data_IF_176704015495
#
_entry.id   IF_176704015495
#
_cell.length_a   1.000
_cell.length_b   1.000
_cell.length_c   1.000
_cell.angle_alpha   90.00
_cell.angle_beta   90.00
_cell.angle_gamma   90.00
#
_symmetry.space_group_name_H-M   'P 1'
#
loop_
_entity.id
_entity.type
_entity.pdbx_description
1 polymer ?
#
# COMPACT_ATOMS: atom_id res chain seq x y z
N UNK A 1 15.23 -4.33 3.97
CA UNK A 1 14.52 -3.45 5.06
C UNK A 1 13.23 -4.49 4.98
N UNK A 2 12.38 -4.33 5.74
CA UNK A 2 10.94 -5.17 5.68
C UNK A 2 10.01 -3.71 5.25
N UNK A 3 9.58 -3.99 3.77
CA UNK A 3 8.16 -3.28 3.22
C UNK A 3 7.01 -4.10 4.01
N UNK A 4 6.52 -3.40 4.83
CA UNK A 4 5.40 -3.90 5.48
C UNK A 4 4.11 -3.47 4.61
N UNK A 5 3.19 -4.61 3.84
CA UNK A 5 2.15 -4.70 3.14
C UNK A 5 1.34 -3.79 4.00
N UNK A 6 1.25 -2.85 3.77
CA UNK A 6 -0.69 -2.26 4.65
C UNK A 6 -1.12 -2.31 3.58
N UNK A 7 -2.25 -3.76 3.52
CA UNK A 7 -3.15 -3.88 2.96
C UNK A 7 -4.36 -3.18 3.59
N UNK A 8 -5.18 -2.00 3.46
CA UNK A 8 -6.07 -1.17 3.19
C UNK A 8 -7.12 -1.83 3.08
N UNK A 9 -8.08 -2.74 4.22
CA UNK A 9 -9.18 -3.41 3.58
C UNK A 9 -10.01 -2.84 4.41
N UNK A 10 -11.08 -1.76 3.97
CA UNK A 10 -12.04 -0.90 4.49
C UNK A 10 -13.46 -1.83 4.05
N UNK A 11 -13.72 -2.81 5.77
CA UNK A 11 -15.29 -3.48 5.24
C UNK A 11 -16.50 -2.94 5.43
N UNK A 12 -16.78 -2.50 4.56
CA UNK A 12 -18.30 -1.80 4.96
C UNK A 12 -19.19 -3.12 4.73
N UNK A 13 -19.66 -3.43 6.51
CA UNK A 13 -20.39 -4.44 6.65
C UNK A 13 -22.26 -4.21 7.66
N UNK A 14 -22.35 -3.80 7.11
CA UNK A 14 -24.23 -3.28 7.55
C UNK A 14 -24.89 -4.19 7.53
N UNK A 15 -25.23 -5.20 8.98
CA UNK A 15 -26.11 -6.26 8.84
C UNK A 15 -27.59 -5.77 8.92
N UNK A 16 -28.23 -5.98 8.15
CA UNK A 16 -30.04 -5.68 7.95
C UNK A 16 -30.77 -6.91 8.46
N UNK A 17 -31.04 -6.59 9.51
CA UNK A 17 -31.99 -7.84 10.01
C UNK A 17 -33.60 -7.94 9.74
N UNK A 18 -33.67 -8.37 8.56
CA UNK A 18 -35.19 -8.59 7.58
C UNK A 18 -35.80 -9.72 8.43
N UNK A 19 -36.91 -9.72 9.07
CA UNK A 19 -37.53 -10.54 9.58
C UNK A 19 -38.69 -11.15 8.69
N UNK A 20 -38.36 -12.29 8.20
CA UNK A 20 -39.51 -12.93 7.53
C UNK A 20 -40.70 -13.63 8.56
N UNK A 21 -41.80 -13.10 8.53
CA UNK A 21 -42.77 -14.21 9.29
C UNK A 21 -43.71 -15.01 7.96
N UNK A 22 -44.32 -15.96 8.46
CA UNK A 22 -44.67 -17.45 7.95
C UNK A 22 -46.12 -17.02 7.28
N UNK A 23 -46.79 -17.85 6.30
CA UNK A 23 -47.47 -18.35 5.80
C UNK A 23 -49.48 -18.98 6.34
N UNK A 24 -50.06 -19.10 5.40
CA UNK A 24 -51.74 -19.17 5.54
C UNK A 24 -52.88 -18.74 6.52
N UNK A 25 -53.89 -18.48 5.97
CA UNK A 25 -54.40 -18.80 4.55
C UNK A 25 -55.69 -18.04 4.69
N UNK A 26 -56.41 -17.90 3.67
CA UNK A 26 -57.59 -16.97 3.17
C UNK A 26 -59.04 -17.31 3.28
N UNK A 27 -59.65 -16.00 3.44
CA UNK A 27 -61.32 -16.27 3.16
C UNK A 27 -62.03 -14.57 3.47
N UNK A 28 -63.06 -14.75 2.38
CA UNK A 28 -64.29 -14.02 2.98
C UNK A 28 -64.57 -12.28 2.02
N UNK A 29 -65.42 -12.33 1.36
CA UNK A 29 -65.99 -11.62 0.35
C UNK A 29 -66.53 -10.35 1.04
N UNK A 30 -66.40 -9.05 0.28
CA UNK A 30 -67.48 -8.20 -0.30
C UNK A 30 -67.30 -6.80 -0.71
N UNK A 31 -67.87 -6.22 -1.27
CA UNK A 31 -67.84 -5.17 -1.95
C UNK A 31 -68.24 -3.76 -1.66
N UNK A 32 -67.94 -2.72 -2.10
CA UNK A 32 -68.60 -1.51 -1.92
C UNK A 32 -67.49 -0.03 -2.79
N UNK A 33 -66.99 0.11 -3.82
CA UNK A 33 -67.62 1.68 -4.47
C UNK A 33 -67.06 2.31 -3.34
N UNK A 34 -66.30 3.24 -3.78
CA UNK A 34 -66.48 5.00 -3.99
C UNK A 34 -65.36 5.80 -4.26
N UNK A 35 -65.33 7.39 -4.79
CA UNK A 35 -64.24 7.58 -5.42
C UNK A 35 -63.98 8.73 -4.28
N UNK A 36 -62.48 9.32 -4.72
CA UNK A 36 -61.93 10.76 -4.18
C UNK A 36 -60.28 10.68 -4.86
N UNK A 37 -60.12 11.27 -5.64
CA UNK A 37 -58.69 12.12 -5.89
C UNK A 37 -58.83 13.20 -5.32
N UNK A 38 -57.73 14.32 -5.68
CA UNK A 38 -56.84 14.50 -4.29
C UNK A 38 -56.65 16.09 -4.23
N UNK A 39 -56.02 15.98 -2.64
CA UNK A 39 -55.86 17.49 -2.22
C UNK A 39 -54.29 17.01 -1.39
N UNK A 40 -52.92 18.05 -1.24
CA UNK A 40 -51.43 17.88 -1.29
C UNK A 40 -51.32 18.23 0.19
N UNK A 41 -49.98 17.45 0.87
CA UNK A 41 -49.79 18.22 1.82
C UNK A 41 -49.25 17.80 2.94
N UNK A 42 -47.82 16.67 2.85
CA UNK A 42 -47.57 16.69 3.87
C UNK A 42 -46.13 16.86 3.81
N UNK A 43 -46.07 17.68 4.68
CA UNK A 43 -44.54 18.84 5.18
C UNK A 43 -43.12 17.79 5.40
N UNK A 44 -42.22 18.07 4.67
CA UNK A 44 -40.99 17.61 4.95
C UNK A 44 -40.92 17.53 6.46
N UNK A 45 -40.59 16.41 6.72
CA UNK A 45 -39.92 15.80 8.01
C UNK A 45 -38.57 16.68 8.07
N UNK A 46 -38.50 17.16 9.35
CA UNK A 46 -37.29 18.12 9.33
C UNK A 46 -36.32 16.70 10.52
N UNK A 47 -35.43 16.05 9.29
CA UNK A 47 -34.28 15.46 10.01
C UNK A 47 -33.37 16.31 11.19
N UNK A 48 -33.30 15.51 12.35
CA UNK A 48 -32.46 16.11 13.28
C UNK A 48 -31.14 15.88 12.57
N UNK A 49 -30.18 17.27 13.34
CA UNK A 49 -29.06 17.76 12.71
C UNK A 49 -28.13 17.08 12.93
N UNK A 50 -27.28 16.75 11.76
CA UNK A 50 -25.98 15.33 11.47
C UNK A 50 -25.26 16.34 12.50
N UNK A 51 -24.38 15.39 13.36
CA UNK A 51 -23.28 15.89 14.56
C UNK A 51 -22.10 16.44 13.64
N UNK A 52 -21.57 17.19 14.76
CA UNK A 52 -19.98 18.00 14.04
C UNK A 52 -19.01 16.78 13.96
N UNK A 53 -18.80 16.67 12.23
CA UNK A 53 -18.19 15.94 11.75
C UNK A 53 -17.98 15.69 10.31
N UNK A 54 -19.08 16.29 9.60
CA UNK A 54 -18.63 16.38 7.99
C UNK A 54 -19.56 17.28 7.30
N UNK A 55 -17.73 17.49 6.36
CA UNK A 55 -18.08 19.23 5.53
C UNK A 55 -18.55 17.76 4.36
N UNK A 56 -19.68 17.56 4.57
CA UNK A 56 -20.46 17.19 3.05
C UNK A 56 -20.30 18.34 2.03
N UNK A 57 -19.92 19.59 2.21
CA UNK A 57 -20.08 20.77 1.21
C UNK A 57 -18.83 21.25 1.39
N UNK A 58 -17.84 20.97 0.95
CA UNK A 58 -16.46 21.77 0.88
C UNK A 58 -16.64 22.51 -0.46
N UNK A 59 -17.02 23.47 -0.68
CA UNK A 59 -17.07 24.95 -1.22
C UNK A 59 -15.53 25.01 -1.78
N UNK A 60 -14.60 25.01 -1.29
CA UNK A 60 -13.80 25.80 -1.08
C UNK A 60 -12.16 24.71 -1.28
N UNK A 61 -12.88 23.05 -1.59
CA UNK A 61 -11.93 22.03 -1.77
C UNK A 61 -10.57 22.21 -3.15
N UNK A 62 -9.79 22.27 -2.34
CA UNK A 62 -9.11 21.96 -3.68
C UNK A 62 -8.03 21.06 -4.26
N UNK A 63 -9.37 20.23 -5.80
CA UNK A 63 -8.94 19.61 -6.55
C UNK A 63 -7.24 19.41 -6.70
N UNK A 64 -7.30 17.47 -6.75
CA UNK A 64 -5.99 17.13 -7.62
C UNK A 64 -5.68 17.16 -8.83
N UNK A 65 -4.62 17.65 -9.63
CA UNK A 65 -4.34 17.25 -10.82
C UNK A 65 -4.47 15.86 -11.20
N UNK A 66 -5.36 15.21 -11.47
CA UNK A 66 -5.76 13.69 -11.89
C UNK A 66 -4.45 13.23 -13.18
N UNK A 67 -4.44 12.45 -12.95
CA UNK A 67 -3.18 11.95 -14.06
C UNK A 67 -4.31 11.04 -14.92
N UNK A 68 -4.22 12.13 -16.07
CA UNK A 68 -4.89 10.68 -17.16
C UNK A 68 -4.08 9.53 -17.89
N UNK A 69 -2.97 10.05 -18.09
CA UNK A 69 -1.96 8.69 -18.96
C UNK A 69 -2.23 7.46 -17.94
N UNK A 70 -1.99 7.70 -16.94
CA UNK A 70 -2.08 6.22 -16.03
C UNK A 70 -3.39 6.01 -15.79
N UNK A 71 -4.48 7.05 -16.12
CA UNK A 71 -5.88 5.86 -15.58
C UNK A 71 -6.72 7.12 -16.20
N UNK A 72 -7.01 6.80 -17.34
CA UNK A 72 -7.62 7.48 -18.60
C UNK A 72 -9.14 7.52 -17.67
N UNK A 73 -9.67 9.26 -18.02
CA UNK A 73 -10.52 10.01 -17.37
C UNK A 73 -12.04 10.03 -18.34
N UNK A 74 -11.92 9.22 -19.41
CA UNK A 74 -12.75 9.12 -20.51
C UNK A 74 -13.85 8.81 -20.00
N UNK A 75 -15.07 9.15 -19.97
CA UNK A 75 -16.44 8.66 -19.87
C UNK A 75 -16.62 7.89 -18.61
N UNK A 76 -15.88 8.61 -17.60
CA UNK A 76 -15.95 8.19 -16.41
C UNK A 76 -16.05 9.47 -14.75
N UNK A 77 -16.73 8.91 -14.18
CA UNK A 77 -17.44 10.11 -12.95
C UNK A 77 -16.10 9.81 -12.00
N UNK A 78 -15.66 11.15 -11.92
CA UNK A 78 -14.70 11.62 -10.73
C UNK A 78 -15.27 11.48 -9.79
N UNK A 79 -14.94 11.47 -8.50
CA UNK A 79 -14.80 11.84 -6.91
C UNK A 79 -13.39 12.01 -6.59
N UNK A 80 -13.53 13.42 -5.62
CA UNK A 80 -12.38 13.41 -4.55
C UNK A 80 -12.70 13.70 -3.39
N UNK A 81 -11.70 13.02 -2.86
CA UNK A 81 -11.84 13.35 -1.21
C UNK A 81 -10.77 14.30 -0.40
N UNK A 82 -10.80 14.97 0.60
CA UNK A 82 -10.03 15.30 1.75
C UNK A 82 -9.95 14.53 2.63
N UNK A 83 -8.95 13.18 2.62
CA UNK A 83 -8.77 12.76 3.74
C UNK A 83 -8.48 12.63 5.03
N UNK A 84 -7.47 13.84 4.74
CA UNK A 84 -6.48 14.44 5.74
C UNK A 84 -7.22 15.75 6.55
N UNK A 85 -8.01 16.36 5.86
CA UNK A 85 -9.05 17.49 7.22
C UNK A 85 -7.88 18.74 6.01
N UNK A 86 -7.12 19.40 5.32
CA UNK A 86 -6.53 20.17 5.35
C UNK A 86 -6.97 21.54 4.05
N UNK A 87 -8.25 20.58 3.35
CA UNK A 87 -9.15 21.62 2.43
C UNK A 87 -8.24 20.98 1.26
N UNK A 88 -7.51 20.49 0.55
CA UNK A 88 -7.19 19.82 -0.13
C UNK A 88 -7.52 18.59 -0.51
N UNK A 89 -7.59 17.61 -1.96
CA UNK A 89 -7.97 16.66 -2.07
C UNK A 89 -6.41 15.25 -1.60
N UNK A 90 -7.01 14.60 -1.50
CA UNK A 90 -5.81 13.45 -1.10
C UNK A 90 -6.19 12.40 -2.08
N UNK A 91 -7.26 12.08 -2.42
CA UNK A 91 -7.94 10.86 -3.07
C UNK A 91 -8.95 10.80 -3.77
N UNK A 92 -8.23 10.41 -5.18
CA UNK A 92 -9.25 10.34 -6.72
C UNK A 92 -9.74 9.15 -6.83
N UNK A 93 -11.00 9.06 -7.22
CA UNK A 93 -11.33 7.91 -7.96
C UNK A 93 -11.96 7.98 -8.74
N UNK A 94 -11.98 7.21 -9.90
CA UNK A 94 -12.72 6.97 -11.03
C UNK A 94 -13.63 6.05 -11.21
N UNK A 95 -15.34 6.44 -11.85
CA UNK A 95 -16.17 5.35 -11.78
C UNK A 95 -16.28 4.98 -13.31
N UNK A 96 -16.76 4.15 -13.84
CA UNK A 96 -17.03 3.51 -15.12
C UNK A 96 -18.46 3.50 -15.17
N UNK A 97 -19.59 3.50 -15.81
CA UNK A 97 -20.62 3.43 -16.26
C UNK A 97 -20.56 2.31 -17.35
N UNK A 98 -20.91 0.88 -16.50
CA UNK A 98 -22.11 0.07 -17.42
C UNK A 98 -23.33 -0.44 -17.33
N UNK A 99 -23.35 -1.31 -18.23
CA UNK A 99 -24.89 -1.94 -18.12
C UNK A 99 -25.35 -2.69 -16.66
N UNK A 100 -24.36 -2.92 -15.69
CA UNK A 100 -24.81 -3.23 -14.20
C UNK A 100 -24.39 -1.93 -13.55
N UNK A 101 -24.27 -0.92 -13.83
CA UNK A 101 -24.39 0.27 -13.14
C UNK A 101 -22.96 1.07 -12.81
N UNK A 102 -22.24 1.73 -11.93
CA UNK A 102 -21.44 2.74 -11.55
C UNK A 102 -20.65 1.28 -10.89
N UNK A 103 -19.22 1.47 -11.45
CA UNK A 103 -17.97 0.59 -11.18
C UNK A 103 -16.80 1.16 -11.20
N UNK A 104 -16.11 0.83 -9.68
CA UNK A 104 -14.38 1.49 -9.60
C UNK A 104 -13.64 0.95 -10.69
N UNK A 105 -12.78 2.02 -11.15
CA UNK A 105 -11.93 1.72 -12.51
C UNK A 105 -10.48 2.14 -12.31
N UNK A 106 -10.12 3.34 -11.39
CA UNK A 106 -9.24 3.32 -11.29
C UNK A 106 -9.34 4.32 -10.03
N UNK A 107 -8.10 4.32 -8.72
CA UNK A 107 -8.20 5.46 -7.60
C UNK A 107 -6.85 6.16 -8.20
N UNK A 108 -6.22 6.97 -7.81
CA UNK A 108 -5.43 7.86 -7.45
C UNK A 108 -5.13 8.68 -6.02
N UNK A 109 -4.00 8.41 -5.76
CA UNK A 109 -3.75 9.17 -4.38
C UNK A 109 -2.56 9.31 -3.93
N UNK A 110 -2.47 11.08 -3.09
CA UNK A 110 -1.86 11.75 -2.62
C UNK A 110 -1.21 11.03 -0.89
N UNK A 111 -0.26 10.19 -1.00
CA UNK A 111 0.16 9.74 0.13
C UNK A 111 0.84 10.23 1.17
N UNK A 112 1.29 11.15 0.55
CA UNK A 112 2.36 11.97 1.73
C UNK A 112 1.81 13.78 1.86
N UNK A 113 0.70 13.91 1.36
CA UNK A 113 0.00 15.03 1.67
C UNK A 113 1.08 16.11 1.03
N UNK A 114 1.67 16.38 -0.29
CA UNK A 114 2.40 17.38 -1.08
C UNK A 114 1.41 17.96 -2.54
N UNK A 115 0.71 17.38 -2.72
CA UNK A 115 -0.15 17.34 -3.87
C UNK A 115 0.01 17.08 -5.07
N UNK A 116 0.87 15.86 -5.08
CA UNK A 116 0.89 14.85 -5.90
C UNK A 116 0.45 13.53 -5.68
N UNK A 117 0.48 12.98 -7.11
CA UNK A 117 -0.34 11.61 -6.70
C UNK A 117 0.98 10.24 -6.71
N UNK A 118 1.03 9.68 -5.43
CA UNK A 118 2.12 8.62 -5.23
C UNK A 118 1.57 7.18 -5.57
N UNK A 119 0.13 6.90 -5.49
CA UNK A 119 -0.56 5.33 -5.45
C UNK A 119 -1.06 5.81 -6.62
N UNK A 120 -1.69 4.38 -7.40
CA UNK A 120 -2.59 4.19 -8.54
C UNK A 120 -2.91 2.69 -8.82
N UNK A 121 -4.21 2.64 -8.20
CA UNK A 121 -4.96 0.87 -8.28
C UNK A 121 -5.61 1.56 -9.24
N UNK A 122 -5.90 0.46 -10.19
CA UNK A 122 -6.68 -0.25 -11.21
C UNK A 122 -7.25 -1.28 -10.87
N UNK A 123 -9.12 -1.29 -11.52
CA UNK A 123 -10.07 -2.12 -11.26
C UNK A 123 -10.01 -2.97 -12.39
N UNK A 124 -9.89 -4.40 -12.60
CA UNK A 124 -11.01 -4.83 -13.52
C UNK A 124 -12.74 -4.48 -13.98
N UNK A 125 -13.27 -4.87 -14.75
CA UNK A 125 -14.63 -4.96 -15.04
C UNK A 125 -15.26 -5.68 -14.00
N UNK A 126 -14.98 -7.29 -13.88
CA UNK A 126 -15.22 -7.63 -12.33
C UNK A 126 -15.29 -6.76 -11.10
N UNK A 127 -14.68 -5.87 -10.77
CA UNK A 127 -14.43 -5.02 -9.31
C UNK A 127 -13.09 -5.52 -8.73
N UNK A 128 -12.29 -6.49 -9.38
CA UNK A 128 -11.26 -7.04 -8.67
C UNK A 128 -9.95 -6.27 -9.08
N UNK A 129 -9.00 -5.65 -7.96
CA UNK A 129 -7.54 -4.99 -8.29
C UNK A 129 -7.64 -5.47 -9.59
N UNK A 130 -6.83 -5.35 -10.64
CA UNK A 130 -6.06 -5.52 -11.85
C UNK A 130 -4.62 -5.25 -11.98
N UNK A 131 -4.28 -3.88 -11.02
CA UNK A 131 -2.69 -3.45 -10.85
C UNK A 131 -2.75 -2.30 -10.09
N UNK A 132 -1.53 -2.27 -9.22
CA UNK A 132 -1.04 -1.37 -8.37
C UNK A 132 0.19 -0.75 -8.84
N UNK A 133 0.30 0.80 -8.57
CA UNK A 133 1.48 1.52 -8.85
C UNK A 133 1.62 2.30 -7.88
N UNK A 134 3.17 2.25 -7.56
CA UNK A 134 3.28 3.51 -6.32
C UNK A 134 4.46 3.78 -6.18
N UNK A 135 4.77 4.97 -5.90
CA UNK A 135 5.77 6.14 -6.02
C UNK A 135 5.94 5.46 -4.07
N UNK A 136 7.25 4.95 -3.98
CA UNK A 136 7.38 5.16 -2.16
C UNK A 136 8.01 5.41 -1.61
N UNK A 137 9.07 6.30 -2.41
CA UNK A 137 10.25 7.47 -1.54
C UNK A 137 9.63 8.81 -2.49
N UNK A 138 8.78 9.44 -2.71
CA UNK A 138 8.22 10.50 -3.11
C UNK A 138 8.96 11.63 -4.20
N UNK A 139 9.73 11.03 -5.43
CA UNK A 139 10.31 11.45 -5.55
C UNK A 139 9.37 11.51 -7.05
N UNK A 140 8.50 11.24 -7.71
CA UNK A 140 7.50 11.61 -8.77
C UNK A 140 7.57 10.33 -9.43
N UNK A 141 8.26 9.05 -9.31
CA UNK A 141 8.33 7.77 -10.04
C UNK A 141 7.85 6.82 -9.60
N UNK A 142 7.22 6.07 -10.22
CA UNK A 142 6.64 4.64 -9.39
C UNK A 142 7.99 3.59 -9.49
N UNK A 143 8.31 3.34 -8.38
CA UNK A 143 9.45 2.28 -7.77
C UNK A 143 8.68 1.02 -8.28
N UNK A 144 7.55 0.93 -7.76
CA UNK A 144 6.94 -0.24 -7.69
C UNK A 144 5.83 -0.48 -7.87
N UNK A 145 5.11 -1.58 -8.90
CA UNK A 145 4.42 -2.26 -9.55
C UNK A 145 3.77 -3.21 -9.54
N UNK A 146 2.29 -3.74 -8.96
CA UNK A 146 1.86 -4.94 -8.98
C UNK A 146 0.83 -5.61 -10.03
N UNK A 147 0.72 -6.60 -10.33
CA UNK A 147 -0.18 -7.13 -11.58
C UNK A 147 -0.87 -8.22 -10.76
N UNK A 148 -2.20 -8.08 -10.95
CA UNK A 148 -3.21 -9.07 -10.39
C UNK A 148 -4.25 -10.40 -11.70
N UNK A 149 -4.46 -11.14 -11.35
CA UNK A 149 -5.24 -12.17 -12.55
C UNK A 149 -6.24 -12.87 -11.75
N UNK A 150 -7.34 -12.96 -11.60
CA UNK A 150 -8.52 -12.91 -11.29
C UNK A 150 -8.31 -12.89 -9.47
N UNK A 151 -8.24 -11.86 -9.18
CA UNK A 151 -8.22 -11.40 -7.68
C UNK A 151 -6.08 -12.04 -7.28
N UNK A 152 -5.90 -12.40 -8.05
CA UNK A 152 -4.52 -12.76 -7.35
C UNK A 152 -3.22 -12.25 -8.22
N UNK A 153 -1.88 -12.07 -6.79
CA UNK A 153 -1.19 -11.73 -7.52
C UNK A 153 -0.23 -12.75 -8.61
N UNK A 154 0.24 -12.43 -9.54
CA UNK A 154 1.02 -12.62 -10.42
C UNK A 154 2.93 -11.76 -10.94
N UNK A 155 2.26 -10.94 -10.71
CA UNK A 155 3.73 -9.94 -11.11
C UNK A 155 3.70 -8.95 -9.77
N UNK A 156 5.22 -8.85 -9.70
CA UNK A 156 5.54 -7.67 -8.74
C UNK A 156 6.91 -7.00 -9.27
N UNK A 157 6.95 -5.58 -9.48
CA UNK A 157 8.30 -4.98 -10.38
C UNK A 157 8.47 -4.07 -9.09
N UNK A 158 9.84 -3.52 -9.21
CA UNK A 158 10.57 -2.94 -8.11
C UNK A 158 11.84 -2.44 -8.61
N UNK A 159 11.69 -0.70 -9.23
CA UNK A 159 13.11 -0.35 -9.13
C UNK A 159 13.77 -0.42 -7.77
N UNK A 160 14.81 -0.73 -7.67
CA UNK A 160 15.51 -0.90 -6.51
C UNK A 160 17.07 0.28 -6.52
N UNK A 161 17.24 0.85 -7.73
CA UNK A 161 18.22 1.50 -7.88
C UNK A 161 17.85 3.44 -8.14
N UNK A 162 16.55 3.35 -8.10
CA UNK A 162 15.83 4.98 -8.36
C UNK A 162 16.02 5.70 -10.04
N UNK A 163 15.93 4.57 -11.21
CA UNK A 163 16.45 5.48 -12.00
C UNK A 163 15.07 5.41 -12.81
N UNK A 164 13.86 4.52 -12.34
CA UNK A 164 12.93 4.60 -13.08
C UNK A 164 12.20 4.02 -13.95
N UNK A 165 13.43 2.93 -14.06
CA UNK A 165 13.26 1.32 -14.27
C UNK A 165 13.29 0.05 -13.48
N UNK A 166 12.43 -1.01 -13.51
CA UNK A 166 12.65 -2.32 -12.61
C UNK A 166 13.67 -2.65 -12.77
N UNK A 167 14.71 -3.12 -11.56
CA UNK A 167 15.71 -4.09 -12.10
C UNK A 167 14.94 -5.26 -11.00
N UNK A 168 14.13 -5.32 -10.63
CA UNK A 168 13.49 -7.08 -10.23
C UNK A 168 11.97 -7.03 -10.41
N UNK A 169 11.90 -8.30 -11.10
CA UNK A 169 10.81 -9.09 -11.53
C UNK A 169 10.31 -10.32 -10.41
N UNK A 170 9.40 -10.19 -10.08
CA UNK A 170 8.92 -11.08 -9.34
C UNK A 170 8.00 -12.19 -9.58
N UNK A 171 8.03 -13.19 -10.23
CA UNK A 171 6.57 -14.02 -11.24
C UNK A 171 5.93 -14.88 -9.87
N UNK A 172 4.58 -15.04 -9.69
CA UNK A 172 3.66 -15.66 -8.72
C UNK A 172 2.91 -16.87 -9.75
N UNK A 173 2.56 -17.58 -9.48
CA UNK A 173 1.95 -19.11 -10.10
C UNK A 173 1.45 -19.25 -8.60
N UNK A 174 -0.71 -19.16 -8.88
CA UNK A 174 -1.68 -19.23 -7.91
C UNK A 174 -1.46 -18.89 -6.27
N UNK A 175 -0.73 -17.03 -7.21
CA UNK A 175 -0.05 -16.35 -5.22
C UNK A 175 1.04 -16.85 -4.98
N UNK A 176 1.66 -17.82 -5.25
CA UNK A 176 3.00 -18.46 -5.13
C UNK A 176 4.06 -18.26 -5.39
N UNK A 177 5.50 -17.61 -5.42
CA UNK A 177 6.47 -16.94 -5.94
C UNK A 177 7.45 -18.30 -6.54
N UNK A 178 7.23 -18.28 -7.58
CA UNK A 178 8.27 -19.34 -8.71
C UNK A 178 9.04 -19.16 -9.17
N UNK A 179 9.50 -17.49 -9.40
CA UNK A 179 10.48 -17.19 -10.05
C UNK A 179 10.71 -15.48 -9.86
N UNK A 180 12.32 -15.20 -9.65
CA UNK A 180 12.33 -13.80 -9.18
C UNK A 180 13.53 -13.80 -10.52
N UNK A 181 13.13 -12.48 -11.60
CA UNK A 181 14.19 -11.90 -12.16
C UNK A 181 14.74 -10.79 -11.89
N UNK A 182 16.12 -10.61 -12.10
CA UNK A 182 17.02 -9.48 -11.61
C UNK A 182 17.56 -8.92 -12.59
N UNK A 183 17.26 -7.62 -12.99
CA UNK A 183 18.96 -6.96 -13.87
C UNK A 183 19.57 -6.39 -12.60
N UNK A 184 20.89 -6.58 -13.15
CA UNK A 184 22.38 -6.29 -12.30
C UNK A 184 22.99 -5.20 -12.76
N UNK A 185 22.70 -4.93 -14.02
CA UNK A 185 24.03 -3.65 -14.60
C UNK A 185 23.06 -2.77 -15.21
N UNK A 186 21.89 -2.41 -14.97
CA UNK A 186 20.76 -1.80 -15.41
C UNK A 186 20.90 -1.57 -16.65
N UNK A 187 20.62 -2.44 -17.61
CA UNK A 187 20.40 -2.30 -19.01
C UNK A 187 18.97 -2.56 -19.35
N UNK A 188 17.74 -3.00 -18.95
CA UNK A 188 17.08 -2.79 -18.79
C UNK A 188 16.32 -4.54 -18.78
N UNK A 189 17.01 -5.19 -18.72
CA UNK A 189 16.72 -6.65 -19.02
C UNK A 189 17.16 -7.51 -17.55
N UNK A 190 16.34 -8.32 -17.58
CA UNK A 190 17.02 -9.79 -16.58
C UNK A 190 17.91 -10.60 -16.74
N UNK A 191 19.28 -9.90 -16.23
CA UNK A 191 20.21 -11.00 -16.33
C UNK A 191 20.50 -12.26 -15.59
N UNK A 192 19.78 -12.10 -14.23
CA UNK A 192 19.47 -13.14 -13.36
C UNK A 192 18.25 -13.72 -12.75
N UNK A 193 18.62 -15.13 -13.04
CA UNK A 193 16.98 -15.99 -12.75
C UNK A 193 17.11 -16.71 -11.47
N UNK A 194 15.93 -16.70 -10.70
CA UNK A 194 16.28 -17.93 -9.31
C UNK A 194 14.76 -17.89 -8.88
N UNK A 195 14.65 -19.64 -9.18
CA UNK A 195 13.50 -20.63 -8.90
C UNK A 195 13.43 -21.06 -8.28
N UNK A 196 12.52 -21.55 -7.87
CA UNK A 196 11.50 -21.84 -6.27
C UNK A 196 10.38 -22.68 -6.33
N UNK A 197 10.57 -23.49 -5.48
CA UNK A 197 10.04 -24.86 -5.35
C UNK A 197 9.26 -24.67 -3.54
N UNK A 198 8.25 -24.57 -2.84
CA UNK A 198 7.92 -25.04 -2.14
C UNK A 198 8.25 -23.90 -0.67
N UNK A 199 8.42 -22.39 -1.88
CA UNK A 199 9.34 -21.35 -0.92
C UNK A 199 10.77 -21.18 -1.25
N UNK A 200 11.05 -22.28 -1.05
CA UNK A 200 12.64 -22.51 -1.23
C UNK A 200 13.59 -22.32 -2.60
N UNK A 201 14.59 -21.83 -2.56
CA UNK A 201 15.21 -21.60 -3.87
C UNK A 201 15.80 -22.80 -4.44
N UNK A 202 15.53 -23.15 -5.55
CA UNK A 202 15.87 -24.43 -6.22
C UNK A 202 16.91 -24.40 -6.89
N UNK A 203 16.98 -23.22 -8.10
CA UNK A 203 17.72 -23.41 -9.20
C UNK A 203 18.12 -21.64 -9.10
N UNK A 204 19.61 -21.25 -9.32
CA UNK A 204 20.04 -19.67 -9.52
C UNK A 204 20.26 -20.04 -11.22
N UNK A 205 20.33 -19.15 -12.25
CA UNK A 205 20.81 -19.09 -13.15
C UNK A 205 21.18 -17.57 -13.78
N UNK A 206 21.84 -17.47 -14.44
CA UNK A 206 22.21 -16.46 -15.32
C UNK A 206 22.12 -16.39 -16.78
N UNK A 207 22.05 -15.48 -17.74
CA UNK A 207 21.92 -14.84 -19.07
C UNK A 207 23.07 -14.14 -18.63
N UNK A 208 24.35 -14.74 -19.94
CA UNK A 208 25.59 -14.33 -20.13
C UNK A 208 25.58 -13.44 -21.79
N UNK A 209 24.62 -13.49 -22.59
CA UNK A 209 24.45 -13.26 -23.72
C UNK A 209 23.36 -12.07 -23.94
N UNK A 210 22.77 -11.51 -23.10
CA UNK A 210 21.30 -10.97 -23.32
C UNK A 210 20.54 -10.96 -24.13
N UNK A 211 19.90 -12.65 -24.44
CA UNK A 211 19.16 -13.07 -25.19
C UNK A 211 17.99 -13.37 -24.93
N UNK A 212 17.64 -13.02 -23.16
CA UNK A 212 16.55 -13.51 -22.48
C UNK A 212 16.42 -14.70 -21.70
N UNK A 213 17.54 -15.82 -22.28
CA UNK A 213 17.46 -16.95 -21.42
C UNK A 213 18.65 -16.84 -20.85
N UNK A 214 18.31 -18.31 -20.01
CA UNK A 214 19.63 -18.84 -18.84
C UNK A 214 20.70 -19.73 -19.87
N UNK A 215 22.19 -18.97 -19.83
CA UNK A 215 23.21 -19.80 -19.94
C UNK A 215 23.94 -20.87 -19.39
N UNK A 216 23.59 -20.40 -18.08
CA UNK A 216 24.72 -21.13 -16.81
C UNK A 216 23.57 -21.05 -15.89
N UNK A 217 23.74 -22.47 -15.14
CA UNK A 217 23.05 -22.65 -13.46
C UNK A 217 24.37 -22.60 -12.64
N UNK A 218 24.14 -21.36 -11.31
CA UNK A 218 25.13 -22.04 -10.60
C UNK A 218 24.57 -22.63 -9.54
N UNK A 219 24.84 -23.82 -8.88
CA UNK A 219 24.31 -25.11 -8.02
C UNK A 219 24.86 -24.52 -6.75
N UNK A 220 26.21 -23.98 -6.73
CA UNK A 220 26.68 -23.78 -5.58
C UNK A 220 25.85 -22.21 -5.14
N UNK A 221 25.65 -21.00 -5.43
CA UNK A 221 24.82 -20.12 -5.68
C UNK A 221 23.53 -20.68 -4.75
N UNK A 222 22.61 -21.46 -5.21
CA UNK A 222 21.45 -21.98 -5.25
C UNK A 222 21.56 -22.60 -3.80
N UNK A 223 22.74 -23.72 -3.65
CA UNK A 223 23.01 -24.21 -2.10
C UNK A 223 23.33 -23.01 -0.99
N UNK A 224 24.18 -21.77 -1.39
CA UNK A 224 24.88 -20.85 -0.47
C UNK A 224 23.49 -20.00 0.28
N UNK A 225 22.19 -19.94 -1.20
CA UNK A 225 21.21 -19.00 -0.73
C UNK A 225 19.84 -20.04 -0.18
N UNK A 226 19.88 -21.44 0.18
CA UNK A 226 19.08 -21.94 0.61
C UNK A 226 19.29 -22.20 2.14
N UNK A 227 20.91 -22.34 2.27
CA UNK A 227 21.46 -21.93 3.65
C UNK A 227 21.33 -20.72 4.56
N UNK A 228 21.65 -19.35 3.62
CA UNK A 228 21.22 -18.73 4.20
C UNK A 228 19.78 -18.50 4.57
N UNK A 229 18.88 -18.88 3.67
CA UNK A 229 17.44 -18.41 3.75
C UNK A 229 16.83 -19.71 5.16
N UNK A 230 17.58 -20.79 5.53
CA UNK A 230 17.37 -21.40 6.38
C UNK A 230 18.05 -20.75 7.82
N UNK A 231 19.40 -20.17 7.59
CA UNK A 231 19.53 -19.93 8.64
C UNK A 231 18.69 -18.75 9.16
N UNK A 232 18.31 -17.52 8.17
CA UNK A 232 17.10 -16.11 9.05
C UNK A 232 15.58 -16.66 9.29
N UNK A 233 15.49 -18.19 9.06
CA UNK A 233 14.25 -18.65 9.22
C UNK A 233 14.58 -18.92 10.66
N UNK A 234 15.39 -20.08 10.97
CA UNK A 234 16.18 -20.75 11.83
C UNK A 234 16.54 -19.41 13.25
N UNK A 235 16.33 -17.76 13.02
CA UNK A 235 17.11 -17.22 13.95
C UNK A 235 15.62 -16.10 14.04
N UNK A 236 14.77 -16.23 13.39
CA UNK A 236 13.11 -15.67 13.09
C UNK A 236 12.59 -16.77 14.11
N UNK A 237 12.08 -17.85 13.90
CA UNK A 237 12.04 -18.97 14.90
C UNK A 237 12.89 -18.57 16.50
N UNK A 238 13.70 -18.36 16.52
CA UNK A 238 14.73 -18.11 17.75
C UNK A 238 14.46 -16.55 18.89
N UNK A 239 13.37 -15.62 17.86
CA UNK A 239 13.37 -14.14 18.69
C UNK A 239 12.39 -14.94 19.80
N UNK A 240 13.00 -14.45 20.68
CA UNK A 240 11.54 -14.49 22.22
C UNK A 240 10.39 -13.13 22.11
N UNK A 241 9.52 -13.30 21.77
CA UNK A 241 8.56 -12.69 21.87
C UNK A 241 8.88 -11.19 22.87
N UNK A 242 8.74 -9.82 22.04
CA UNK A 242 9.48 -9.29 22.67
C UNK A 242 8.51 -8.48 24.36
N UNK A 243 8.74 -8.82 25.49
CA UNK A 243 8.26 -8.47 26.68
C UNK A 243 7.61 -7.06 26.26
N UNK A 244 6.20 -6.80 26.39
CA UNK A 244 5.21 -6.02 26.37
C UNK A 244 5.74 -5.19 27.66
N UNK A 245 6.32 -3.73 27.66
CA UNK A 245 6.84 -3.48 29.26
C UNK A 245 5.46 -2.71 29.39
N UNK A 246 4.26 -3.11 30.00
CA UNK A 246 3.12 -2.50 30.03
C UNK A 246 3.40 -1.49 31.61
N UNK A 247 4.54 -0.65 31.41
CA UNK A 247 3.96 0.75 32.65
C UNK A 247 3.10 1.25 32.91
N UNK A 248 2.02 0.76 33.81
CA UNK A 248 0.55 0.95 34.31
C UNK A 248 1.03 2.41 35.36
N UNK A 249 0.43 3.32 34.84
CA UNK A 249 0.80 4.63 35.34
C UNK A 249 0.78 5.07 37.05
N UNK A 250 1.76 5.66 36.95
CA UNK A 250 1.15 6.81 38.42
C UNK A 250 1.81 8.11 38.35
N UNK A 251 0.41 8.59 38.38
CA UNK A 251 0.64 10.51 38.52
C UNK A 251 0.79 11.30 39.47
N UNK A 252 1.00 12.53 38.85
CA UNK A 252 1.64 14.01 39.38
C UNK A 252 1.95 14.20 41.01
N UNK A 253 3.25 15.10 40.94
CA UNK A 253 2.36 16.34 41.49
C UNK A 253 3.77 17.35 41.39
N UNK A 254 3.44 18.44 41.48
CA UNK A 254 4.53 19.76 41.10
C UNK A 254 5.51 19.96 42.29
N UNK A 255 6.32 21.02 41.66
CA UNK A 255 6.97 22.20 42.25
C UNK A 255 8.49 22.42 43.68
N UNK A 256 9.13 23.37 42.45
CA UNK A 256 9.77 23.66 43.84
C UNK A 256 11.45 23.44 44.34
N UNK A 257 12.60 24.07 43.82
CA UNK A 257 13.46 25.12 44.54
C UNK A 257 14.33 24.22 45.56
N UNK A 258 15.44 23.76 45.71
CA UNK A 258 16.44 24.43 46.44
C UNK A 258 17.72 23.57 47.23
N UNK A 259 19.14 23.62 46.77
CA UNK A 259 20.10 23.93 47.89
C UNK A 259 20.90 22.23 47.61
N UNK A 260 22.28 22.34 47.50
CA UNK A 260 23.53 21.80 48.05
C UNK A 260 23.50 20.77 49.13
N UNK A 261 24.28 19.75 48.48
CA UNK A 261 25.07 18.57 49.15
C UNK A 261 26.00 17.69 48.22
N UNK A 262 27.41 17.73 48.87
CA UNK A 262 28.32 17.10 48.30
C UNK A 262 28.66 15.55 48.35
N UNK A 263 28.86 14.98 47.53
CA UNK A 263 29.65 14.59 47.17
C UNK A 263 31.22 14.14 46.66
N UNK A 264 31.30 12.33 45.70
CA UNK A 264 32.00 11.73 45.63
C UNK A 264 31.13 10.83 43.46
N UNK A 265 32.07 10.15 43.16
CA UNK A 265 33.25 10.97 42.46
C UNK A 265 33.90 9.40 41.32
N UNK A 266 33.73 9.66 40.33
CA UNK A 266 34.33 8.54 39.37
C UNK A 266 34.46 8.88 37.93
N UNK A 267 35.63 9.09 37.05
CA UNK A 267 35.98 9.68 36.21
C UNK A 267 35.60 8.56 35.03
N UNK A 268 34.82 9.81 33.81
CA UNK A 268 34.64 8.68 32.68
C UNK A 268 35.80 9.29 31.15
N UNK A 269 36.57 8.43 30.75
CA UNK A 269 37.49 9.00 29.54
C UNK A 269 36.79 9.13 28.42
N UNK A 270 37.57 10.55 28.17
CA UNK A 270 37.40 10.71 26.77
C UNK A 270 38.38 10.11 25.82
N UNK A 271 37.93 9.63 24.67
CA UNK A 271 38.67 9.34 23.46
C UNK A 271 38.50 10.50 22.27
N UNK A 272 39.65 10.55 20.94
CA UNK A 272 39.67 11.31 20.58
C UNK A 272 39.20 11.55 19.27
N UNK A 273 38.54 12.51 18.44
CA UNK A 273 38.34 11.93 17.09
C UNK A 273 39.45 12.49 16.30
N UNK A 274 39.92 11.37 15.53
CA UNK A 274 40.96 11.56 14.17
C UNK A 274 41.14 12.74 13.54
N UNK A 275 42.04 12.90 13.00
CA UNK A 275 42.29 13.91 12.28
C UNK A 275 42.48 13.26 10.68
N UNK A 276 42.44 14.18 9.37
CA UNK A 276 42.35 14.07 7.93
C UNK A 276 44.16 13.64 7.52
N UNK A 277 44.08 12.89 7.20
CA UNK A 277 45.82 12.28 6.07
C UNK A 277 45.86 13.41 5.04
N UNK A 278 46.82 13.98 4.74
CA UNK A 278 47.15 15.40 3.85
C UNK A 278 47.38 13.76 2.22
N UNK A 279 47.23 14.70 1.31
CA UNK A 279 47.76 13.72 -0.14
C UNK A 279 48.81 13.28 -0.33
N UNK A 280 49.88 12.18 -0.79
CA UNK A 280 50.77 11.82 -1.13
C UNK A 280 50.64 12.12 -2.90
N UNK A 281 51.97 13.00 -2.89
CA UNK A 281 52.07 13.57 -4.86
C UNK A 281 52.87 12.29 -5.20
N UNK A 282 53.07 12.00 -6.36
CA UNK A 282 54.21 11.38 -7.22
C UNK A 282 54.48 11.76 -8.60
N UNK A 283 55.70 11.66 -8.74
CA UNK A 283 56.63 12.42 -9.79
C UNK A 283 56.52 12.36 -10.86
N UNK A 284 56.48 12.47 -11.99
CA UNK A 284 56.40 12.33 -13.16
C UNK A 284 57.54 11.81 -14.14
N UNK A 285 57.39 10.50 -15.05
CA UNK A 285 58.17 9.84 -16.09
C UNK A 285 57.74 10.45 -16.77
N UNK A 286 58.84 10.20 -17.88
CA UNK A 286 58.67 11.32 -18.97
C UNK A 286 58.94 10.10 -20.19
#
# INVERSE_FOLDING_TARGET
>A
MLVSALALTFAAGCKNKGNKGETEDPDGASASTDDASPDPGTRAGEGEPDGPGRSRNAKDLKYLTVDGDRCDRSNKREHQVDVNQDGYADLVTLYATDAGGEKLACKQADLNFDGRLDAFIHYAPSGEVSREQYDTDFDGRIDMGRYYEMGKLTRDELDLNQDGFADSWRIYDDGRLVRVETDRDADGRADMFTYYVGKQIDRIGYDVNGDGKVDTWDHDAARRARLAQAKRKGAEDQKPEEEVYVDEDEAEAEDAKGSKGKGKGAQKPKQQKPKPKEPKQQAPTG
#
